data_IF_689128899684
#
_entry.id   IF_689128899684
#
_cell.length_a   1.000
_cell.length_b   1.000
_cell.length_c   1.000
_cell.angle_alpha   90.00
_cell.angle_beta   90.00
_cell.angle_gamma   90.00
#
_symmetry.space_group_name_H-M   'P 1'
#
loop_
_entity.id
_entity.type
_entity.pdbx_description
1 polymer ?
#
# COMPACT_ATOMS: atom_id res chain seq x y z
N UNK A 1 -18.46 1.34 -17.43
CA UNK A 1 -17.33 0.64 -18.94
C UNK A 1 -16.87 1.38 -19.68
N UNK A 2 -15.52 1.86 -19.42
CA UNK A 2 -14.62 2.50 -20.70
C UNK A 2 -12.97 1.98 -20.74
N UNK A 3 -12.71 2.15 -21.71
CA UNK A 3 -11.50 1.41 -22.54
C UNK A 3 -9.97 2.27 -22.98
N UNK A 4 -9.50 1.78 -22.59
CA UNK A 4 -8.08 1.81 -23.60
C UNK A 4 -7.10 3.11 -23.56
N UNK A 5 -5.96 2.67 -23.35
CA UNK A 5 -5.05 3.82 -23.20
C UNK A 5 -4.13 4.28 -22.27
N UNK A 6 -3.86 3.67 -20.79
CA UNK A 6 -2.82 3.71 -20.15
C UNK A 6 -2.63 2.39 -19.19
N UNK A 7 -1.25 1.99 -19.57
CA UNK A 7 -1.52 0.68 -18.44
C UNK A 7 -2.03 0.97 -16.89
N UNK A 8 -2.98 0.27 -16.61
CA UNK A 8 -3.13 0.54 -15.14
C UNK A 8 -2.32 -0.23 -14.27
N UNK A 9 -1.70 0.58 -13.37
CA UNK A 9 -0.42 0.47 -12.40
C UNK A 9 -0.91 -0.82 -12.13
N UNK A 10 -0.01 -1.63 -11.83
CA UNK A 10 -0.24 -3.06 -11.17
C UNK A 10 -0.24 -2.77 -9.51
N UNK A 11 0.06 -1.80 -9.33
CA UNK A 11 0.89 -1.62 -7.83
C UNK A 11 -0.26 -1.27 -7.18
N UNK A 12 -1.10 -0.28 -7.12
CA UNK A 12 -2.75 -0.83 -6.11
C UNK A 12 -2.77 -2.57 -6.20
N UNK A 13 -3.46 -2.82 -7.54
CA UNK A 13 -3.86 -4.67 -6.87
C UNK A 13 -2.39 -5.17 -6.45
N UNK A 14 -1.67 -4.99 -6.72
CA UNK A 14 -0.58 -6.08 -6.36
C UNK A 14 -0.56 -5.72 -4.86
N UNK A 15 -0.25 -4.34 -4.27
CA UNK A 15 -0.75 -4.25 -2.76
C UNK A 15 -1.70 -4.78 -2.14
N UNK A 16 -3.25 -4.94 -2.71
CA UNK A 16 -3.81 -5.27 -2.05
C UNK A 16 -3.90 -6.72 -2.28
N UNK A 17 -3.57 -7.29 -2.88
CA UNK A 17 -2.99 -8.71 -2.71
C UNK A 17 -2.46 -9.38 -1.77
N UNK A 18 -0.92 -8.78 -1.68
CA UNK A 18 -0.14 -9.09 -0.97
C UNK A 18 -0.67 -8.65 0.69
N UNK A 19 -1.25 -7.56 1.00
CA UNK A 19 -2.30 -7.21 1.87
C UNK A 19 -3.09 -8.48 2.87
N UNK A 20 -4.08 -8.53 1.77
CA UNK A 20 -5.20 -9.82 1.75
C UNK A 20 -4.28 -10.91 2.10
N UNK A 21 -3.23 -11.47 1.73
CA UNK A 21 -2.84 -12.66 1.66
C UNK A 21 -2.33 -12.81 2.93
N UNK A 22 -1.57 -11.81 3.74
CA UNK A 22 -0.92 -11.23 4.99
C UNK A 22 -2.30 -11.64 5.77
N UNK A 23 -3.25 -10.81 5.90
CA UNK A 23 -4.10 -10.97 6.34
C UNK A 23 -4.71 -12.55 6.62
N UNK A 24 -5.31 -13.19 5.30
CA UNK A 24 -5.35 -14.66 5.92
C UNK A 24 -4.42 -15.26 6.66
N UNK A 25 -3.20 -14.96 6.88
CA UNK A 25 -2.05 -15.94 7.32
C UNK A 25 -2.53 -15.12 9.17
N UNK A 26 -3.04 -14.16 9.15
CA UNK A 26 -3.00 -13.63 10.73
C UNK A 26 -2.55 -12.76 11.13
N UNK A 27 -2.19 -12.18 10.03
CA UNK A 27 -1.38 -10.43 10.24
C UNK A 27 -2.11 -9.37 11.10
N UNK A 28 -1.62 -8.68 11.72
CA UNK A 28 -1.99 -7.46 12.00
C UNK A 28 -2.70 -6.77 11.29
N UNK A 29 -3.64 -5.64 11.59
CA UNK A 29 -4.14 -4.98 11.07
C UNK A 29 -3.25 -4.08 9.88
N UNK A 30 -2.01 -3.41 10.82
CA UNK A 30 -1.03 -2.24 10.30
C UNK A 30 -0.08 -3.00 9.76
N UNK A 31 0.70 -2.38 8.48
CA UNK A 31 1.91 -2.84 7.97
C UNK A 31 2.69 -1.80 7.96
N UNK A 32 3.83 -1.63 8.38
CA UNK A 32 5.03 -0.89 8.54
C UNK A 32 5.56 -0.98 6.93
N UNK A 33 5.67 0.54 6.45
CA UNK A 33 5.77 0.54 4.73
C UNK A 33 7.40 0.05 4.43
N UNK A 34 8.51 0.60 5.69
CA UNK A 34 9.63 0.05 5.03
C UNK A 34 9.90 -1.11 5.48
N UNK A 35 9.32 -1.67 6.72
CA UNK A 35 10.21 -3.24 6.89
C UNK A 35 9.48 -3.95 5.95
N UNK A 36 7.77 -3.47 6.55
CA UNK A 36 6.81 -5.23 5.31
C UNK A 36 6.29 -5.20 3.95
N UNK A 37 6.03 -3.58 3.49
CA UNK A 37 5.56 -3.22 2.22
C UNK A 37 6.22 -3.09 1.59
N UNK A 38 7.55 -2.23 1.50
CA UNK A 38 8.63 -2.07 0.44
C UNK A 38 9.22 -2.90 -0.30
N UNK A 39 10.09 -3.86 0.28
CA UNK A 39 10.60 -5.18 -0.01
C UNK A 39 9.74 -6.36 -1.00
N UNK A 40 8.77 -6.63 -0.53
CA UNK A 40 7.73 -7.62 -0.53
C UNK A 40 6.89 -7.01 -2.13
N UNK A 41 6.70 -5.41 -1.78
CA UNK A 41 6.07 -5.10 -3.25
C UNK A 41 6.75 -4.69 -4.09
N UNK A 42 8.21 -4.47 -3.83
CA UNK A 42 9.16 -4.58 -5.17
C UNK A 42 9.46 -5.64 -5.88
N UNK A 43 9.00 -6.71 -5.54
CA UNK A 43 9.58 -7.70 -5.54
C UNK A 43 8.15 -8.14 -6.55
N UNK A 44 7.26 -7.98 -6.44
CA UNK A 44 5.90 -8.43 -6.76
C UNK A 44 5.85 -7.86 -8.25
N UNK A 45 6.62 -6.08 -8.32
CA UNK A 45 6.04 -5.30 -9.28
C UNK A 45 7.28 -5.63 -10.34
N UNK A 46 8.59 -6.07 -9.69
CA UNK A 46 9.71 -6.88 -10.46
C UNK A 46 8.97 -7.99 -11.59
N UNK A 47 8.55 -8.71 -10.58
CA UNK A 47 7.67 -10.23 -11.02
C UNK A 47 6.99 -9.92 -11.85
N UNK A 48 5.42 -9.12 -11.59
CA UNK A 48 4.03 -9.39 -12.09
C UNK A 48 3.60 -7.87 -12.69
N UNK A 49 4.65 -7.00 -12.76
CA UNK A 49 4.39 -5.38 -13.52
C UNK A 49 4.75 -5.61 -14.61
N UNK A 50 4.72 -4.31 -15.23
CA UNK A 50 5.45 -3.76 -16.69
C UNK A 50 6.30 -3.52 -16.65
N UNK A 51 7.12 -4.24 -17.72
CA UNK A 51 8.48 -3.97 -17.54
C UNK A 51 8.98 -2.39 -17.94
N UNK A 52 9.71 -1.88 -16.70
CA UNK A 52 9.86 -0.46 -16.57
C UNK A 52 11.10 -0.26 -15.73
N UNK A 53 11.61 0.81 -16.06
CA UNK A 53 13.46 1.39 -15.57
C UNK A 53 13.54 1.23 -13.73
N UNK A 54 12.14 1.96 -13.46
CA UNK A 54 11.99 2.11 -11.93
C UNK A 54 10.81 1.97 -11.42
N UNK A 55 10.82 1.00 -10.07
CA UNK A 55 9.43 1.18 -10.00
C UNK A 55 8.74 2.01 -8.73
N UNK A 56 8.30 2.51 -8.34
CA UNK A 56 7.74 3.49 -7.42
C UNK A 56 6.92 2.71 -6.29
N UNK A 57 6.76 1.61 -5.66
CA UNK A 57 6.40 0.94 -4.18
C UNK A 57 5.31 1.96 -3.29
N UNK A 58 6.25 2.99 -2.92
CA UNK A 58 5.19 3.82 -2.03
C UNK A 58 4.46 4.44 -2.85
N UNK A 59 4.17 5.23 -3.73
CA UNK A 59 2.83 5.62 -4.15
C UNK A 59 2.05 5.00 -4.35
N UNK A 60 1.37 3.58 -4.39
CA UNK A 60 0.25 2.89 -4.21
C UNK A 60 0.01 2.97 -2.17
N UNK A 61 1.14 2.78 -1.69
CA UNK A 61 1.01 2.43 -0.13
C UNK A 61 0.20 4.26 0.23
N UNK A 62 0.60 5.14 -0.33
CA UNK A 62 0.26 6.18 0.36
C UNK A 62 -1.29 6.70 -0.31
N UNK A 63 -1.69 6.20 -1.64
CA UNK A 63 -2.21 6.78 -2.38
C UNK A 63 -3.83 6.26 -2.21
N UNK A 64 -3.67 5.15 -1.33
CA UNK A 64 -4.90 4.20 -1.14
C UNK A 64 -5.34 4.75 -0.08
N UNK A 65 -4.91 6.02 0.47
CA UNK A 65 -5.40 6.99 1.60
C UNK A 65 -7.01 7.68 1.20
N UNK A 66 -6.65 7.66 -0.14
CA UNK A 66 -7.46 8.42 -1.15
C UNK A 66 -8.79 8.02 -1.25
N UNK A 67 -8.81 6.02 -1.54
CA UNK A 67 -9.82 5.34 -1.60
C UNK A 67 -10.82 5.24 -0.83
N UNK A 68 -10.59 5.88 0.62
CA UNK A 68 -11.30 5.66 1.57
C UNK A 68 -11.63 4.79 2.50
N UNK A 69 -10.75 3.31 2.19
CA UNK A 69 -10.34 2.47 2.79
C UNK A 69 -9.27 2.05 3.47
N UNK A 70 -8.64 3.16 3.40
CA UNK A 70 -6.98 2.77 3.54
C UNK A 70 -6.52 4.17 4.72
N UNK A 71 -6.12 3.59 5.88
CA UNK A 71 -5.42 3.99 6.91
C UNK A 71 -4.47 4.17 6.92
N UNK A 72 -3.68 5.37 7.31
CA UNK A 72 -1.72 5.35 7.53
C UNK A 72 -1.96 6.02 9.19
N UNK A 73 -1.29 5.50 9.69
CA UNK A 73 -0.33 6.00 10.85
C UNK A 73 0.86 6.50 10.57
N UNK A 74 1.22 7.49 11.63
CA UNK A 74 2.15 8.73 11.57
C UNK A 74 2.49 9.61 10.28
N UNK A 75 1.61 9.38 9.50
CA UNK A 75 1.50 10.25 8.24
C UNK A 75 1.45 11.60 8.30
N UNK A 76 0.80 12.23 9.29
CA UNK A 76 0.31 13.33 9.97
C UNK A 76 2.38 13.95 10.41
N UNK A 77 3.33 13.27 10.58
CA UNK A 77 4.96 13.67 10.76
C UNK A 77 5.57 13.79 9.41
N UNK A 78 5.26 13.26 8.26
CA UNK A 78 5.64 13.61 6.93
C UNK A 78 5.11 14.80 6.54
N UNK A 79 6.02 15.64 5.91
CA UNK A 79 6.29 17.19 5.17
C UNK A 79 4.80 16.82 4.05
N UNK A 80 3.71 17.43 3.80
CA UNK A 80 2.95 18.28 2.76
C UNK A 80 4.02 18.49 2.54
N UNK A 81 4.55 18.03 1.37
CA UNK A 81 5.32 18.50 -0.06
C UNK A 81 4.17 19.40 -0.96
N UNK A 82 4.94 20.81 -1.20
CA UNK A 82 4.44 22.13 -1.83
C UNK A 82 4.41 21.15 -3.12
N UNK A 83 3.36 21.30 -3.44
CA UNK A 83 2.68 21.06 -5.04
C UNK A 83 2.94 19.02 -5.30
N UNK A 84 3.55 18.32 -4.27
CA UNK A 84 3.38 16.90 -4.85
C UNK A 84 1.92 16.32 -3.19
N UNK A 85 1.67 15.36 -3.81
CA UNK A 85 0.44 14.59 -3.18
C UNK A 85 1.00 13.49 -2.47
N UNK A 86 2.83 13.25 -1.89
CA UNK A 86 3.01 12.50 -1.43
C UNK A 86 4.52 12.78 -0.65
N UNK A 87 4.74 12.20 0.33
CA UNK A 87 5.66 12.78 0.91
C UNK A 87 7.10 11.45 0.40
N UNK A 88 8.28 12.26 0.59
CA UNK A 88 9.60 11.77 0.00
C UNK A 88 9.47 10.11 0.62
N UNK A 89 10.11 8.73 0.21
CA UNK A 89 9.81 7.49 0.89
C UNK A 89 10.62 7.60 2.11
N UNK A 90 12.05 8.56 2.06
CA UNK A 90 12.69 8.75 2.93
C UNK A 90 11.91 9.03 4.36
N UNK A 91 10.93 10.01 4.77
CA UNK A 91 9.96 10.37 5.50
C UNK A 91 9.54 9.11 5.58
N UNK A 92 8.84 8.56 5.01
CA UNK A 92 7.83 7.56 5.18
C UNK A 92 8.51 6.44 6.24
N UNK A 93 9.99 6.17 5.72
CA UNK A 93 10.70 4.84 6.63
C UNK A 93 10.74 5.40 7.85
N UNK A 94 11.97 7.00 7.73
CA UNK A 94 12.16 7.55 9.19
C UNK A 94 10.84 7.78 10.17
N UNK A 95 9.76 8.17 9.68
CA UNK A 95 8.60 8.15 10.91
C UNK A 95 7.81 7.26 11.14
N UNK A 96 8.67 5.50 10.67
CA UNK A 96 8.11 4.15 10.51
C UNK A 96 6.46 4.60 10.38
N UNK A 97 6.04 4.86 9.09
CA UNK A 97 4.76 5.16 8.71
C UNK A 97 4.02 3.84 8.48
N UNK A 98 2.85 3.34 9.19
CA UNK A 98 2.44 2.15 8.74
C UNK A 98 0.73 2.43 8.21
N UNK A 99 0.63 1.61 7.13
CA UNK A 99 -0.78 1.32 6.80
C UNK A 99 -1.59 0.06 6.38
N UNK A 100 -2.80 0.13 6.34
CA UNK A 100 -3.95 -1.13 6.02
C UNK A 100 -5.42 -0.86 6.14
N UNK A 101 -6.09 -1.47 6.02
CA UNK A 101 -7.26 -1.71 5.82
C UNK A 101 -8.19 -0.82 7.14
N UNK A 102 -9.17 0.59 6.64
CA UNK A 102 -9.61 0.76 8.03
C UNK A 102 -10.35 -0.16 9.04
N UNK A 103 -10.75 -0.30 10.18
CA UNK A 103 -10.96 -1.14 11.17
C UNK A 103 -12.54 -1.99 10.50
N UNK A 104 -13.15 -1.21 9.71
CA UNK A 104 -14.54 -2.05 9.31
C UNK A 104 -14.19 -2.71 8.53
N UNK A 105 -13.19 -2.73 7.73
CA UNK A 105 -12.69 -3.33 6.75
C UNK A 105 -11.67 -4.82 6.71
N UNK A 106 -11.20 -4.33 7.97
CA UNK A 106 -10.15 -5.43 8.34
C UNK A 106 -11.24 -6.68 9.29
N UNK A 107 -11.98 -6.08 10.02
CA UNK A 107 -12.69 -7.00 10.73
C UNK A 107 -13.68 -7.98 9.66
N UNK A 108 -13.97 -7.31 8.43
CA UNK A 108 -14.36 -7.83 7.15
C UNK A 108 -13.62 -9.40 7.26
N UNK A 109 -12.42 -8.74 6.68
CA UNK A 109 -11.16 -9.96 6.30
C UNK A 109 -11.28 -10.97 7.24
N UNK A 110 -11.17 -10.80 8.28
CA UNK A 110 -11.08 -11.37 9.76
C UNK A 110 -11.64 -12.89 9.59
N UNK A 111 -13.36 -11.53 9.54
CA UNK A 111 -14.25 -12.87 9.74
C UNK A 111 -14.34 -13.62 8.55
N UNK A 112 -14.00 -13.35 7.89
CA UNK A 112 -14.00 -14.21 6.43
C UNK A 112 -13.03 -15.72 6.91
N UNK A 113 -12.05 -15.52 7.35
CA UNK A 113 -11.43 -16.66 7.70
C UNK A 113 -11.19 -16.86 9.35
N UNK A 114 -12.33 -17.44 10.01
CA UNK A 114 -12.66 -18.07 11.22
C UNK A 114 -11.17 -19.64 10.98
N UNK A 115 -10.71 -19.34 12.52
CA UNK A 115 -9.35 -20.02 12.80
C UNK A 115 -9.77 -21.33 12.85
#
# INVERSE_FOLDING_TARGET
MWRKGDQRAPHKPLLLLYVLSQYQQGHDRLFNYGEEIHGPLLALLNSFGPQRRDHYPTMPFWRLRGDGFWELQNAELCSPQKGSKEPPKREIIEHGVSGGFDEERATSCYAANPR
#
